data_IF_260336714589
#
_entry.id   IF_260336714589
#
_cell.length_a   1.000
_cell.length_b   1.000
_cell.length_c   1.000
_cell.angle_alpha   90.00
_cell.angle_beta   90.00
_cell.angle_gamma   90.00
#
_symmetry.space_group_name_H-M   'P 1'
#
loop_
_entity.id
_entity.type
_entity.pdbx_description
1 polymer ?
#
# COMPACT_ATOMS: atom_id res chain seq x y z
N UNK A 1 36.76 -30.90 0.27
CA UNK A 1 35.66 -30.84 1.15
C UNK A 1 34.40 -30.50 0.48
N UNK A 2 33.79 -31.78 1.30
CA UNK A 2 31.93 -31.64 0.75
C UNK A 2 31.42 -30.61 1.34
N UNK A 3 31.18 -29.45 0.62
CA UNK A 3 29.74 -28.31 0.73
C UNK A 3 28.18 -29.27 1.50
N UNK A 4 27.72 -29.84 2.47
CA UNK A 4 26.76 -30.49 3.29
C UNK A 4 25.55 -28.75 3.34
N UNK A 5 24.38 -29.25 2.60
CA UNK A 5 23.45 -27.96 2.49
C UNK A 5 22.93 -27.96 3.74
N UNK A 6 22.27 -26.88 4.20
CA UNK A 6 21.18 -26.69 5.06
C UNK A 6 19.95 -27.54 5.36
N UNK A 7 19.57 -28.35 6.33
CA UNK A 7 18.07 -28.72 6.07
C UNK A 7 16.76 -27.91 6.80
N UNK A 8 16.07 -27.43 6.17
CA UNK A 8 14.84 -26.94 6.93
C UNK A 8 14.14 -27.66 7.46
N UNK A 9 13.80 -27.24 8.68
CA UNK A 9 12.35 -27.54 9.20
C UNK A 9 11.23 -26.70 8.44
N UNK A 10 10.31 -26.96 7.83
CA UNK A 10 9.14 -26.03 6.86
C UNK A 10 8.58 -25.78 7.94
N UNK A 11 8.26 -26.84 9.38
CA UNK A 11 6.61 -26.24 10.15
C UNK A 11 7.27 -24.53 10.94
N UNK A 12 8.87 -24.55 11.22
CA UNK A 12 9.48 -24.15 12.07
C UNK A 12 9.79 -22.32 11.20
N UNK A 13 9.98 -22.86 10.05
CA UNK A 13 10.33 -21.66 9.39
C UNK A 13 8.86 -21.16 8.86
N UNK A 14 7.73 -21.65 9.13
CA UNK A 14 6.17 -20.87 8.55
C UNK A 14 6.14 -20.54 10.09
N UNK A 15 5.95 -21.03 10.96
CA UNK A 15 5.78 -20.34 12.44
C UNK A 15 6.71 -19.14 12.43
N UNK A 16 8.16 -19.21 12.11
CA UNK A 16 8.57 -17.98 12.24
C UNK A 16 8.14 -16.73 11.19
N UNK A 17 7.90 -17.47 10.08
CA UNK A 17 7.31 -16.38 8.93
C UNK A 17 5.79 -15.42 9.76
N UNK A 18 4.42 -16.26 10.09
CA UNK A 18 3.65 -16.04 10.89
C UNK A 18 4.12 -15.33 12.23
N UNK A 19 4.67 -15.26 12.73
CA UNK A 19 4.94 -15.13 14.24
C UNK A 19 6.69 -13.69 14.59
N UNK A 20 7.44 -13.60 13.25
CA UNK A 20 8.41 -12.87 13.40
C UNK A 20 9.02 -11.97 12.24
N UNK A 21 8.31 -12.42 11.04
CA UNK A 21 8.85 -10.98 9.67
C UNK A 21 7.96 -10.21 10.05
N UNK A 22 6.73 -10.25 10.35
CA UNK A 22 5.87 -8.87 9.65
C UNK A 22 6.09 -8.25 11.56
N UNK A 23 5.73 -6.70 11.62
CA UNK A 23 5.67 -6.53 12.84
C UNK A 23 4.28 -5.97 13.10
N UNK A 24 3.19 -5.98 12.42
CA UNK A 24 1.82 -5.46 12.34
C UNK A 24 1.18 -6.24 11.57
N UNK A 25 0.22 -7.19 12.38
CA UNK A 25 -1.03 -8.04 12.01
C UNK A 25 -1.54 -7.53 10.70
N UNK A 26 -2.14 -6.40 10.52
CA UNK A 26 -2.72 -5.75 9.52
C UNK A 26 -2.30 -5.39 8.08
N UNK A 27 -1.41 -6.25 7.86
CA UNK A 27 -0.60 -5.93 6.53
C UNK A 27 -0.58 -7.32 6.01
N UNK A 28 -1.62 -8.17 6.56
CA UNK A 28 -2.18 -9.41 6.02
C UNK A 28 -3.04 -9.04 4.48
N UNK A 29 -3.51 -7.67 4.89
CA UNK A 29 -4.68 -7.29 3.94
C UNK A 29 -3.65 -6.71 2.62
N UNK A 30 -3.20 -5.96 3.01
CA UNK A 30 -2.02 -5.13 1.56
C UNK A 30 -1.28 -6.54 1.08
N UNK A 31 -1.29 -7.82 1.61
CA UNK A 31 0.21 -8.47 0.67
C UNK A 31 -1.06 -9.34 -0.10
N UNK A 32 -2.44 -9.89 0.21
CA UNK A 32 -3.61 -10.68 -0.21
C UNK A 32 -3.88 -9.77 -1.31
N UNK A 33 -4.24 -8.40 -1.23
CA UNK A 33 -4.56 -7.58 -2.48
C UNK A 33 -3.57 -7.89 -3.27
N UNK A 34 -1.85 -7.34 -3.09
CA UNK A 34 -1.15 -7.21 -4.01
C UNK A 34 -0.99 -8.64 -4.47
N UNK A 35 -0.85 -9.97 -3.95
CA UNK A 35 -1.09 -10.74 -4.92
C UNK A 35 -2.27 -10.46 -5.73
N UNK A 36 -3.38 -10.66 -5.59
CA UNK A 36 -4.40 -10.45 -6.23
C UNK A 36 -4.18 -9.44 -7.64
N UNK A 37 -3.42 -8.39 -7.34
CA UNK A 37 -2.67 -7.68 -8.28
C UNK A 37 -1.79 -7.88 -9.09
N UNK A 38 -1.19 -8.97 -8.56
CA UNK A 38 0.07 -9.56 -9.62
C UNK A 38 -1.03 -10.34 -10.51
N UNK A 39 -1.96 -11.04 -10.36
CA UNK A 39 -2.77 -12.13 -10.73
C UNK A 39 -3.28 -11.70 -11.94
N UNK A 40 -4.03 -10.32 -11.73
CA UNK A 40 -4.32 -9.37 -13.10
C UNK A 40 -3.58 -8.82 -13.74
N UNK A 41 -2.20 -8.12 -13.43
CA UNK A 41 -1.38 -7.73 -13.99
C UNK A 41 -0.74 -8.61 -15.39
N UNK A 42 -0.09 -10.00 -15.01
CA UNK A 42 -0.21 -11.40 -15.76
C UNK A 42 -1.17 -11.58 -16.68
N UNK A 43 -2.64 -11.71 -16.18
CA UNK A 43 -3.53 -11.43 -17.37
C UNK A 43 -3.55 -11.05 -18.17
N UNK A 44 -3.80 -9.13 -17.60
CA UNK A 44 -3.83 -8.34 -18.53
C UNK A 44 -2.13 -8.31 -19.49
N UNK A 45 -1.20 -8.51 -18.99
CA UNK A 45 -0.08 -8.40 -19.90
C UNK A 45 -0.43 -9.96 -21.01
N UNK A 46 -0.82 -11.19 -20.81
CA UNK A 46 -0.61 -12.18 -21.45
C UNK A 46 -2.16 -11.58 -22.72
N UNK A 47 -3.48 -11.10 -22.50
CA UNK A 47 -4.00 -10.64 -23.30
C UNK A 47 -3.85 -9.73 -24.44
N UNK A 48 -2.39 -8.94 -23.73
CA UNK A 48 -1.81 -8.16 -25.26
C UNK A 48 -1.02 -9.06 -26.26
N UNK A 49 -0.30 -9.77 -25.15
CA UNK A 49 1.16 -10.67 -26.29
C UNK A 49 -0.04 -11.90 -26.94
N UNK A 50 -0.69 -12.83 -26.55
CA UNK A 50 -1.94 -13.45 -27.10
C UNK A 50 -2.78 -13.16 -27.52
N UNK A 51 -3.08 -13.08 -28.88
CA UNK A 51 -4.43 -12.27 -29.48
C UNK A 51 -5.48 -13.30 -29.45
N UNK A 52 -5.34 -14.62 -28.84
CA UNK A 52 -6.56 -15.49 -29.18
C UNK A 52 -7.40 -15.41 -27.22
N UNK A 53 -6.50 -14.24 -26.52
CA UNK A 53 -7.13 -14.67 -24.97
C UNK A 53 -8.33 -13.07 -25.00
N UNK A 54 -9.54 -13.45 -24.63
CA UNK A 54 -10.71 -12.65 -24.88
C UNK A 54 -10.95 -12.07 -23.68
N UNK A 55 -10.05 -11.05 -23.31
CA UNK A 55 -9.71 -10.50 -22.02
C UNK A 55 -10.05 -9.33 -21.71
N UNK A 56 -11.35 -8.33 -21.29
CA UNK A 56 -11.90 -7.20 -21.12
C UNK A 56 -11.13 -6.61 -20.06
N UNK A 57 -10.27 -5.95 -19.84
CA UNK A 57 -9.25 -5.25 -18.83
C UNK A 57 -10.16 -4.12 -17.66
N UNK A 58 -11.49 -3.59 -18.48
CA UNK A 58 -12.15 -3.19 -17.40
C UNK A 58 -12.86 -3.91 -16.68
N UNK A 59 -12.80 -5.32 -17.08
CA UNK A 59 -14.36 -5.99 -15.99
C UNK A 59 -13.16 -6.80 -14.86
N UNK A 60 -11.45 -6.35 -15.13
CA UNK A 60 -10.66 -6.82 -13.48
C UNK A 60 -10.77 -6.23 -12.84
N UNK A 61 -11.07 -6.86 -11.67
CA UNK A 61 -11.50 -6.29 -10.14
C UNK A 61 -10.62 -7.20 -9.05
N UNK A 62 -10.66 -6.67 -7.78
CA UNK A 62 -10.65 -7.08 -6.83
C UNK A 62 -12.17 -7.38 -5.96
N UNK A 63 -12.18 -8.34 -5.51
CA UNK A 63 -13.98 -7.88 -4.51
C UNK A 63 -13.50 -8.80 -3.14
N UNK A 64 -13.79 -7.49 -1.93
CA UNK A 64 -13.63 -7.95 -0.70
C UNK A 64 -15.26 -8.74 -0.14
N UNK A 65 -15.43 -9.93 0.19
CA UNK A 65 -16.34 -10.23 1.01
C UNK A 65 -16.33 -10.35 1.91
N UNK A 66 -17.20 -10.25 3.39
CA UNK A 66 -17.32 -10.64 4.32
C UNK A 66 -18.58 -11.93 5.15
N UNK A 67 -17.89 -12.42 6.12
CA UNK A 67 -19.43 -13.22 6.74
C UNK A 67 -19.11 -12.68 8.27
N UNK A 68 -19.93 -11.82 8.78
CA UNK A 68 -19.68 -11.61 10.39
C UNK A 68 -20.01 -13.32 10.56
N UNK A 69 -21.28 -13.54 10.32
CA UNK A 69 -21.63 -14.60 11.24
C UNK A 69 -20.68 -15.92 11.38
N UNK A 70 -20.26 -16.36 10.39
CA UNK A 70 -19.35 -17.38 9.97
C UNK A 70 -17.46 -17.22 9.99
N UNK A 71 -17.11 -15.84 10.85
CA UNK A 71 -16.01 -15.62 10.79
C UNK A 71 -14.85 -15.33 10.09
N UNK A 72 -15.85 -15.53 8.45
CA UNK A 72 -15.26 -15.30 7.02
C UNK A 72 -14.72 -14.01 6.86
N UNK A 73 -13.68 -13.81 5.90
CA UNK A 73 -13.31 -12.79 4.94
C UNK A 73 -12.70 -13.36 3.58
N UNK A 74 -13.11 -12.91 2.58
CA UNK A 74 -12.80 -13.54 1.30
C UNK A 74 -12.11 -12.42 0.71
N UNK A 75 -11.22 -12.46 -0.18
CA UNK A 75 -10.77 -11.59 -1.16
C UNK A 75 -10.66 -12.62 -2.86
N UNK A 76 -11.49 -12.21 -3.85
CA UNK A 76 -11.72 -12.18 -4.64
C UNK A 76 -11.04 -11.41 -6.08
N UNK A 77 -9.89 -12.32 -6.64
CA UNK A 77 -9.68 -11.79 -8.02
C UNK A 77 -10.45 -12.25 -9.16
N UNK A 78 -10.17 -11.72 -10.67
CA UNK A 78 -10.68 -12.24 -11.96
C UNK A 78 -9.10 -12.67 -12.51
N UNK A 79 -8.36 -12.69 -11.60
CA UNK A 79 -6.86 -12.87 -12.61
C UNK A 79 -6.94 -14.04 -12.94
N UNK A 80 -5.36 -14.15 -13.63
CA UNK A 80 -4.97 -15.04 -14.45
C UNK A 80 -5.50 -16.76 -13.53
N UNK A 81 -5.34 -17.04 -12.27
CA UNK A 81 -5.95 -17.88 -11.80
C UNK A 81 -4.82 -18.92 -11.64
N UNK A 82 -4.71 -20.17 -11.39
CA UNK A 82 -3.52 -21.21 -10.68
C UNK A 82 -4.65 -22.48 -11.29
N UNK A 83 -3.81 -23.27 -12.04
CA UNK A 83 -4.04 -24.77 -12.07
C UNK A 83 -3.30 -25.95 -10.61
N UNK A 84 -3.38 -27.20 -10.49
CA UNK A 84 -2.77 -27.81 -9.57
C UNK A 84 -1.77 -27.63 -9.31
N UNK A 85 -0.82 -28.03 -10.33
CA UNK A 85 0.86 -27.52 -10.17
C UNK A 85 1.38 -26.27 -9.68
N UNK A 86 0.84 -24.98 -10.36
CA UNK A 86 1.12 -23.89 -10.29
C UNK A 86 0.62 -23.64 -8.48
N UNK A 87 -0.08 -24.39 -7.98
CA UNK A 87 -0.75 -24.14 -6.56
C UNK A 87 0.07 -24.77 -5.81
N UNK A 88 0.27 -25.69 -6.00
CA UNK A 88 1.22 -26.73 -5.40
C UNK A 88 2.69 -26.14 -4.97
N UNK A 89 3.01 -25.27 -6.38
CA UNK A 89 4.29 -24.71 -6.19
C UNK A 89 4.50 -23.35 -5.97
N UNK A 90 3.32 -22.75 -5.99
CA UNK A 90 3.82 -21.52 -5.13
C UNK A 90 2.51 -21.20 -3.75
N UNK A 91 2.01 -21.96 -3.74
CA UNK A 91 1.84 -22.46 -1.97
C UNK A 91 1.96 -23.32 -1.15
N UNK A 92 2.81 -24.38 -1.58
CA UNK A 92 3.14 -25.42 -1.00
C UNK A 92 4.61 -25.17 -1.18
N UNK A 93 5.36 -23.70 -1.61
CA UNK A 93 6.57 -23.83 -1.34
C UNK A 93 6.74 -22.32 -0.95
N UNK A 94 7.33 -22.72 0.50
CA UNK A 94 7.99 -21.44 1.47
C UNK A 94 9.07 -20.61 0.52
N UNK A 95 8.92 -19.09 0.21
CA UNK A 95 9.51 -18.63 -0.59
C UNK A 95 9.51 -18.49 -2.03
N UNK A 96 9.28 -19.03 -2.75
CA UNK A 96 9.08 -19.45 -3.81
C UNK A 96 7.31 -17.92 -4.42
N UNK A 97 7.98 -17.61 -5.27
CA UNK A 97 7.33 -16.12 -6.16
C UNK A 97 7.07 -16.56 -7.63
N UNK A 98 5.75 -16.70 -8.05
CA UNK A 98 5.25 -17.04 -9.22
C UNK A 98 5.28 -16.06 -10.09
N UNK A 99 4.97 -14.83 -9.32
CA UNK A 99 5.19 -13.37 -9.92
C UNK A 99 6.68 -13.04 -10.11
N UNK A 100 7.75 -13.28 -9.22
CA UNK A 100 8.78 -12.87 -9.41
C UNK A 100 9.66 -13.93 -10.83
N UNK A 101 9.07 -15.29 -10.53
CA UNK A 101 9.39 -16.22 -11.93
C UNK A 101 8.97 -15.87 -13.17
N UNK A 102 7.74 -15.12 -13.11
CA UNK A 102 7.26 -14.49 -14.11
C UNK A 102 7.99 -13.14 -14.70
N UNK A 103 8.24 -12.30 -14.09
CA UNK A 103 9.50 -11.04 -14.10
C UNK A 103 10.49 -11.47 -15.00
N UNK A 104 10.99 -12.59 -14.37
CA UNK A 104 12.60 -13.43 -14.75
C UNK A 104 12.17 -13.65 -16.19
N UNK A 105 11.18 -14.94 -16.75
CA UNK A 105 11.09 -15.27 -17.78
C UNK A 105 10.26 -13.89 -19.04
N UNK A 106 10.39 -13.03 -18.59
CA UNK A 106 9.90 -11.83 -19.85
C UNK A 106 11.17 -11.24 -20.14
N UNK A 107 11.10 -10.76 -21.39
CA UNK A 107 12.36 -9.79 -21.95
C UNK A 107 12.69 -8.93 -21.54
N UNK A 108 14.31 -8.17 -21.00
CA UNK A 108 14.33 -7.34 -19.99
C UNK A 108 13.58 -5.80 -20.39
N UNK A 109 13.19 -5.78 -21.26
CA UNK A 109 12.34 -4.25 -21.44
C UNK A 109 10.78 -4.09 -21.44
N UNK A 110 10.17 -4.62 -20.94
CA UNK A 110 9.11 -4.65 -20.51
C UNK A 110 8.60 -4.25 -18.63
N UNK A 111 8.32 -3.00 -18.61
CA UNK A 111 8.04 -2.68 -17.64
C UNK A 111 6.51 -3.22 -16.68
N UNK A 112 7.03 -4.26 -16.14
CA UNK A 112 5.74 -4.87 -15.29
C UNK A 112 5.91 -4.83 -13.92
N UNK A 113 5.02 -3.92 -13.44
CA UNK A 113 5.18 -3.68 -11.97
C UNK A 113 4.67 -4.67 -11.27
N UNK A 114 5.42 -5.82 -10.85
CA UNK A 114 5.10 -7.01 -10.03
C UNK A 114 5.63 -6.57 -8.03
N UNK A 115 4.07 -6.63 -8.03
CA UNK A 115 4.60 -6.24 -6.39
C UNK A 115 4.99 -7.68 -5.33
N UNK A 116 4.42 -8.87 -5.96
CA UNK A 116 4.63 -9.81 -4.65
C UNK A 116 6.13 -10.60 -5.35
N UNK A 117 7.38 -10.00 -4.94
CA UNK A 117 8.61 -10.59 -5.13
C UNK A 117 9.12 -11.90 -4.24
N UNK A 118 8.35 -11.72 -2.76
CA UNK A 118 8.92 -13.14 -2.27
C UNK A 118 8.70 -14.06 -1.96
N UNK A 119 7.29 -14.36 -2.07
CA UNK A 119 6.35 -15.96 -2.03
C UNK A 119 6.53 -16.25 -0.49
N UNK A 120 6.26 -14.71 0.18
CA UNK A 120 6.03 -15.05 1.21
C UNK A 120 4.57 -14.13 2.10
N UNK A 121 3.99 -13.52 1.19
CA UNK A 121 3.41 -12.38 1.48
C UNK A 121 1.83 -13.33 1.79
N UNK A 122 1.62 -14.26 1.04
CA UNK A 122 0.70 -14.81 1.37
C UNK A 122 0.40 -15.58 2.48
N UNK A 123 1.10 -16.02 3.24
CA UNK A 123 1.36 -16.64 4.50
C UNK A 123 0.71 -15.57 5.79
N UNK A 124 1.00 -14.44 5.33
CA UNK A 124 0.86 -13.74 6.40
C UNK A 124 -1.07 -13.90 6.44
N UNK A 125 -1.88 -14.30 6.10
CA UNK A 125 -2.98 -14.36 6.12
C UNK A 125 -3.51 -15.22 7.60
N UNK A 126 -2.07 -16.13 7.63
CA UNK A 126 -2.53 -16.98 8.95
C UNK A 126 -2.10 -16.24 10.48
N UNK A 127 -1.60 -14.63 10.15
CA UNK A 127 -1.68 -13.56 11.26
C UNK A 127 -2.72 -13.66 11.58
N UNK A 128 -3.70 -13.75 11.10
CA UNK A 128 -4.89 -13.03 11.79
C UNK A 128 -6.48 -14.33 11.09
N UNK A 129 -6.53 -15.68 10.68
CA UNK A 129 -6.88 -16.20 10.23
C UNK A 129 -6.45 -17.77 10.95
N UNK A 130 -7.17 -18.51 11.40
CA UNK A 130 -7.02 -19.80 11.84
C UNK A 130 -6.90 -21.09 11.07
N UNK A 131 -7.74 -20.39 9.71
CA UNK A 131 -8.21 -21.76 8.64
C UNK A 131 -7.93 -20.09 7.42
N UNK A 132 -7.02 -21.38 5.97
CA UNK A 132 -7.06 -20.76 4.90
C UNK A 132 -7.38 -21.46 3.95
N UNK A 133 -8.78 -21.12 2.90
CA UNK A 133 -8.45 -22.08 1.80
C UNK A 133 -8.85 -21.16 0.00
N UNK A 134 -8.33 -21.41 -0.24
CA UNK A 134 -7.82 -20.68 -1.87
C UNK A 134 -8.58 -21.87 -2.66
N UNK A 135 -9.43 -20.81 -3.65
CA UNK A 135 -10.29 -21.77 -4.68
C UNK A 135 -9.67 -20.90 -5.77
N UNK A 136 -10.00 -21.95 -6.92
CA UNK A 136 -8.95 -21.12 -8.25
C UNK A 136 -9.15 -22.09 -9.27
N UNK A 137 -9.31 -21.01 -10.45
CA UNK A 137 -9.51 -21.56 -11.92
C UNK A 137 -8.40 -20.50 -12.34
N UNK A 138 -7.66 -21.20 -13.18
CA UNK A 138 -6.70 -20.96 -14.37
C UNK A 138 -6.83 -20.43 -15.50
N UNK A 139 -6.77 -19.88 -16.54
CA UNK A 139 -7.36 -19.17 -17.35
C UNK A 139 -7.23 -20.25 -18.94
N UNK A 140 -7.75 -20.44 -19.43
CA UNK A 140 -8.25 -21.75 -20.05
C UNK A 140 -8.15 -22.93 -19.68
N UNK A 141 -8.37 -23.16 -18.38
CA UNK A 141 -8.83 -24.88 -18.27
C UNK A 141 -10.40 -24.51 -17.73
N UNK A 142 -11.06 -25.61 -17.33
CA UNK A 142 -12.42 -26.12 -17.03
C UNK A 142 -12.51 -26.43 -15.62
N UNK A 143 -11.32 -26.95 -15.24
CA UNK A 143 -11.36 -26.94 -13.31
C UNK A 143 -10.63 -26.41 -12.64
N UNK A 144 -11.29 -26.37 -11.45
CA UNK A 144 -11.04 -25.78 -10.67
C UNK A 144 -10.46 -26.40 -9.65
N UNK A 145 -9.40 -26.15 -8.87
CA UNK A 145 -8.91 -26.23 -7.71
C UNK A 145 -8.78 -26.21 -6.30
N UNK A 146 -8.84 -26.73 -5.14
CA UNK A 146 -8.70 -26.05 -3.97
C UNK A 146 -7.87 -26.67 -3.21
N UNK A 147 -7.31 -25.76 -2.58
CA UNK A 147 -5.80 -25.44 -1.60
C UNK A 147 -6.54 -25.15 0.15
N UNK A 148 -6.48 -26.12 0.66
CA UNK A 148 -6.66 -25.86 2.08
C UNK A 148 -5.90 -25.80 3.21
N UNK A 149 -5.40 -25.03 4.36
CA UNK A 149 -4.64 -25.62 5.59
C UNK A 149 -5.15 -24.55 6.43
N UNK A 150 -4.54 -25.00 7.40
CA UNK A 150 -4.87 -24.41 9.29
C UNK A 150 -3.75 -24.08 9.21
N UNK A 151 -2.47 -23.69 8.77
CA UNK A 151 -1.42 -23.47 9.17
C UNK A 151 0.20 -24.43 9.13
N UNK A 152 1.09 -24.37 10.26
CA UNK A 152 2.00 -25.51 9.93
C UNK A 152 2.00 -26.74 9.91
N UNK A 153 0.68 -27.59 9.73
CA UNK A 153 0.23 -29.08 10.16
C UNK A 153 0.70 -29.36 8.84
N UNK A 154 0.65 -28.37 7.47
CA UNK A 154 0.20 -29.01 6.09
C UNK A 154 -0.82 -28.32 5.45
N UNK A 155 -0.72 -29.01 4.25
CA UNK A 155 -2.11 -28.72 3.29
C UNK A 155 -2.73 -29.90 2.84
N UNK A 156 -3.56 -29.77 1.99
CA UNK A 156 -4.84 -30.43 1.03
C UNK A 156 -5.04 -29.52 -0.32
N UNK A 157 -4.81 -30.64 -1.08
CA UNK A 157 -5.10 -30.36 -2.88
C UNK A 157 -6.26 -30.93 -3.15
N UNK A 158 -7.07 -30.25 -3.50
CA UNK A 158 -8.20 -31.57 -4.26
C UNK A 158 -8.71 -30.67 -5.36
N UNK A 159 -9.72 -31.27 -6.49
CA UNK A 159 -10.52 -30.97 -7.44
C UNK A 159 -11.70 -30.42 -6.80
N UNK A 160 -12.19 -29.18 -7.57
CA UNK A 160 -13.35 -27.86 -7.13
C UNK A 160 -14.10 -28.01 -8.48
N UNK A 161 -15.54 -27.42 -8.23
CA UNK A 161 -15.85 -26.74 -9.37
C UNK A 161 -15.47 -25.09 -9.26
N UNK A 162 -15.31 -24.51 -10.02
CA UNK A 162 -15.27 -22.90 -10.06
C UNK A 162 -15.81 -22.34 -11.66
N UNK A 163 -16.95 -21.31 -11.23
CA UNK A 163 -17.14 -21.13 -13.01
C UNK A 163 -16.45 -20.18 -13.65
N UNK A 164 -16.08 -19.20 -12.45
CA UNK A 164 -15.28 -18.26 -13.12
C UNK A 164 -13.75 -18.27 -13.21
N UNK A 165 -13.03 -17.74 -13.80
CA UNK A 165 -11.28 -18.05 -13.87
C UNK A 165 -10.83 -16.78 -12.69
N UNK A 166 -10.19 -16.79 -11.68
CA UNK A 166 -9.35 -16.12 -11.15
C UNK A 166 -9.35 -17.09 -9.83
N UNK A 167 -8.59 -16.29 -8.33
CA UNK A 167 -8.74 -16.83 -7.21
C UNK A 167 -9.39 -16.18 -6.15
N UNK A 168 -10.11 -17.07 -5.38
CA UNK A 168 -10.51 -16.63 -4.25
C UNK A 168 -9.62 -16.90 -2.77
N UNK A 169 -9.21 -16.53 -2.07
CA UNK A 169 -8.78 -16.28 -0.32
C UNK A 169 -9.52 -16.60 0.58
N UNK A 170 -9.89 -17.39 1.10
CA UNK A 170 -11.44 -17.58 1.90
C UNK A 170 -10.52 -17.98 3.32
N UNK A 171 -10.30 -16.85 4.55
CA UNK A 171 -9.86 -16.83 5.85
C UNK A 171 -10.94 -17.06 6.50
N UNK A 172 -10.68 -17.74 7.78
CA UNK A 172 -11.74 -18.28 8.52
C UNK A 172 -10.81 -17.46 9.55
N UNK A 173 -11.44 -15.67 10.12
CA UNK A 173 -10.66 -15.15 10.97
C UNK A 173 -10.69 -15.56 12.41
N UNK A 174 -9.55 -15.56 13.28
CA UNK A 174 -9.64 -16.21 14.58
C UNK A 174 -10.45 -15.40 15.59
N UNK A 175 -10.77 -15.62 16.66
CA UNK A 175 -11.76 -15.74 17.54
C UNK A 175 -10.94 -14.38 18.59
N UNK A 176 -11.39 -13.57 18.96
CA UNK A 176 -10.54 -12.37 19.77
C UNK A 176 -10.17 -12.94 20.92
N UNK A 177 -9.14 -12.46 21.35
CA UNK A 177 -8.52 -12.23 22.24
C UNK A 177 -8.22 -11.49 23.52
N UNK A 178 -7.67 -11.16 24.31
CA UNK A 178 -7.12 -10.47 25.17
C UNK A 178 -6.45 -9.17 25.10
N UNK A 179 -5.74 -9.62 24.30
CA UNK A 179 -4.53 -8.98 23.35
C UNK A 179 -5.19 -8.08 22.12
N UNK A 180 -5.41 -9.24 21.39
CA UNK A 180 -5.85 -8.68 20.00
C UNK A 180 -7.49 -9.14 19.20
N UNK A 181 -8.17 -8.18 18.69
CA UNK A 181 -9.67 -8.37 18.65
C UNK A 181 -9.91 -8.24 16.81
N UNK A 182 -9.80 -9.58 16.69
CA UNK A 182 -9.54 -10.07 15.37
C UNK A 182 -10.68 -9.94 14.74
N UNK A 183 -12.15 -10.15 15.42
CA UNK A 183 -13.11 -9.77 15.01
C UNK A 183 -13.88 -8.36 14.16
N UNK A 184 -12.64 -7.38 14.55
CA UNK A 184 -12.49 -6.29 13.89
C UNK A 184 -12.07 -6.02 12.27
N UNK A 185 -11.41 -7.04 11.72
CA UNK A 185 -11.21 -7.42 10.90
C UNK A 185 -12.06 -7.14 9.35
N UNK A 186 -13.36 -8.21 9.90
CA UNK A 186 -14.54 -8.58 9.47
C UNK A 186 -15.27 -6.69 9.57
N UNK A 187 -15.01 -5.95 10.55
CA UNK A 187 -15.90 -4.69 10.35
C UNK A 187 -15.63 -3.81 8.58
N UNK A 188 -16.50 -3.23 8.65
CA UNK A 188 -16.25 -2.75 6.88
C UNK A 188 -15.30 -0.86 7.15
N UNK A 189 -15.20 -0.60 8.28
CA UNK A 189 -14.36 0.60 8.82
C UNK A 189 -13.02 0.22 8.77
N UNK A 190 -12.85 -1.02 9.50
CA UNK A 190 -11.38 -1.14 9.45
C UNK A 190 -10.95 -1.91 8.05
N UNK A 191 -11.78 -2.67 7.55
CA UNK A 191 -11.41 -2.95 5.89
C UNK A 191 -10.80 -1.55 5.30
N UNK A 192 -12.46 -0.88 4.92
CA UNK A 192 -11.59 0.19 4.39
C UNK A 192 -10.77 1.01 4.99
N UNK A 193 -10.26 1.05 6.26
CA UNK A 193 -9.29 1.48 6.73
C UNK A 193 -8.39 1.14 6.23
N UNK A 194 -7.99 0.02 5.98
CA UNK A 194 -7.01 -1.05 5.77
C UNK A 194 -6.40 -0.72 4.23
N UNK A 195 -7.31 -0.72 3.39
CA UNK A 195 -6.90 -0.33 2.01
C UNK A 195 -6.66 0.84 1.33
N UNK A 196 -7.35 2.08 2.13
CA UNK A 196 -7.27 3.46 1.88
C UNK A 196 -5.98 3.27 2.51
N UNK A 197 -5.11 3.01 4.24
CA UNK A 197 -3.46 2.75 4.72
C UNK A 197 -2.60 2.25 3.25
N UNK A 198 -2.70 0.74 3.28
CA UNK A 198 -2.50 0.34 2.00
C UNK A 198 -2.18 -0.10 0.64
N UNK A 199 -3.32 -0.13 0.46
CA UNK A 199 -3.74 -0.10 -0.98
C UNK A 199 -4.22 0.75 -1.68
N UNK A 200 -4.28 1.81 -1.71
CA UNK A 200 -5.33 2.97 -1.45
C UNK A 200 -5.12 3.38 -3.45
N UNK A 201 -3.56 2.98 -3.93
CA UNK A 201 -3.29 3.11 -5.53
C UNK A 201 -2.66 1.71 -6.06
N UNK A 202 -3.68 0.83 -5.63
CA UNK A 202 -3.31 -0.60 -6.52
C UNK A 202 -3.95 -0.05 -7.76
N UNK A 203 -3.81 -0.43 -9.11
CA UNK A 203 -4.19 0.01 -10.04
C UNK A 203 -5.69 -0.69 -10.69
N UNK A 204 -6.02 -1.52 -9.77
CA UNK A 204 -7.18 -2.54 -10.04
C UNK A 204 -8.08 -2.08 -9.22
N UNK A 205 -10.05 -1.76 -9.26
CA UNK A 205 -10.75 -1.61 -8.74
C UNK A 205 -10.65 -2.50 -7.48
N UNK A 206 -11.09 -2.12 -6.18
CA UNK A 206 -11.48 -3.02 -4.87
C UNK A 206 -12.40 -2.70 -4.57
N UNK A 207 -13.21 -3.28 -4.78
CA UNK A 207 -15.04 -3.36 -4.27
C UNK A 207 -15.21 -4.33 -3.65
N UNK A 208 -16.29 -3.72 -2.63
CA UNK A 208 -16.70 -4.10 -1.52
C UNK A 208 -18.14 -3.31 -1.39
N UNK A 209 -19.09 -4.35 -1.17
CA UNK A 209 -20.54 -4.10 -0.34
C UNK A 209 -20.57 -3.62 0.79
N UNK A 210 -21.36 -2.41 0.64
CA UNK A 210 -21.33 -1.52 2.12
C UNK A 210 -22.49 -0.79 2.35
N UNK A 211 -22.88 -1.42 3.69
CA UNK A 211 -24.19 -0.88 4.17
C UNK A 211 -24.31 0.50 4.78
N UNK A 212 -25.36 1.40 3.70
CA UNK A 212 -25.58 2.98 4.21
C UNK A 212 -26.65 2.60 5.15
N UNK A 213 -27.10 3.93 5.89
CA UNK A 213 -28.71 4.00 6.17
C UNK A 213 -28.79 5.09 5.13
N UNK A 214 -30.06 4.66 5.10
CA UNK A 214 -30.73 5.87 3.59
C UNK A 214 -31.35 6.47 4.47
N UNK A 215 -31.80 7.73 4.70
CA UNK A 215 -32.81 8.68 4.96
C UNK A 215 -34.27 8.45 4.16
N UNK A 216 -35.72 8.08 4.31
CA UNK A 216 -36.48 8.10 3.42
C UNK A 216 -37.67 8.78 3.90
N UNK A 217 -38.84 8.95 3.41
CA UNK A 217 -40.19 9.93 3.71
C UNK A 217 -40.66 8.64 3.70
N UNK A 218 -41.49 8.63 5.23
CA UNK A 218 -42.29 7.61 4.93
C UNK A 218 -44.23 7.79 4.80
N UNK A 219 -44.20 9.27 3.99
CA UNK A 219 -45.26 9.16 3.19
C UNK A 219 -46.37 10.08 4.56
N UNK A 220 -46.24 9.64 6.07
CA UNK A 220 -46.49 10.58 6.80
C UNK A 220 -46.29 11.64 7.68
N UNK A 221 -46.82 12.60 8.64
CA UNK A 221 -46.87 13.74 9.16
C UNK A 221 -46.81 13.91 10.44
N UNK A 222 -45.80 14.76 11.14
CA UNK A 222 -46.18 14.56 12.85
C UNK A 222 -47.18 15.73 13.21
N UNK A 223 -47.15 15.81 14.30
CA UNK A 223 -48.26 16.54 14.68
C UNK A 223 -48.59 18.28 14.31
N UNK A 224 -46.82 18.90 14.15
CA UNK A 224 -47.05 19.90 13.81
C UNK A 224 -47.53 19.68 11.82
N UNK A 225 -47.47 18.59 11.68
CA UNK A 225 -47.55 18.70 9.44
C UNK A 225 -46.23 18.87 8.93
N UNK A 226 -45.22 18.11 9.79
CA UNK A 226 -43.56 18.05 9.13
C UNK A 226 -43.42 16.62 8.56
N UNK A 227 -42.96 16.23 7.61
CA UNK A 227 -42.64 14.69 7.09
C UNK A 227 -42.09 14.08 8.14
N UNK A 228 -42.54 12.92 8.46
CA UNK A 228 -41.45 12.02 8.73
C UNK A 228 -40.92 11.39 8.45
N UNK A 229 -39.72 10.74 9.04
CA UNK A 229 -38.51 9.99 8.39
C UNK A 229 -38.60 8.95 9.25
N UNK A 230 -37.84 8.17 8.25
CA UNK A 230 -37.54 6.74 8.89
C UNK A 230 -36.09 5.94 7.44
N UNK A 231 -35.29 5.42 8.33
CA UNK A 231 -33.90 4.79 8.11
C UNK A 231 -34.05 3.54 7.31
N UNK A 232 -33.68 3.04 6.06
CA UNK A 232 -33.63 1.91 5.78
C UNK A 232 -31.90 1.61 5.34
N UNK A 233 -31.75 0.19 5.87
CA UNK A 233 -30.11 -0.03 5.61
C UNK A 233 -30.27 -0.55 3.76
N UNK A 234 -29.26 -0.13 3.23
CA UNK A 234 -29.16 0.24 1.69
C UNK A 234 -27.52 -0.49 1.24
N UNK A 235 -27.37 -1.38 0.71
CA UNK A 235 -26.39 -2.03 0.62
C UNK A 235 -25.57 -1.37 -0.93
N UNK A 236 -24.99 -0.91 -0.94
CA UNK A 236 -24.23 -0.79 -2.71
C UNK A 236 -22.77 -0.85 -2.56
N UNK A 237 -22.37 -1.49 -3.94
CA UNK A 237 -21.32 -1.70 -4.22
C UNK A 237 -20.29 -1.17 -4.77
N UNK A 238 -19.46 -0.55 -3.42
CA UNK A 238 -18.36 0.63 -3.66
C UNK A 238 -17.05 -0.07 -4.24
N UNK A 239 -16.50 0.87 -5.24
CA UNK A 239 -15.45 0.75 -5.60
C UNK A 239 -14.44 1.68 -4.04
N UNK A 240 -13.63 0.77 -3.22
CA UNK A 240 -12.85 1.46 -1.85
C UNK A 240 -11.99 2.48 -2.49
N UNK A 241 -10.30 1.51 -3.37
CA UNK A 241 -9.50 2.62 -3.47
C UNK A 241 -9.70 3.62 -4.84
N UNK A 242 -8.63 4.35 -4.80
CA UNK A 242 -8.44 5.64 -5.95
C UNK A 242 -7.68 5.33 -7.27
N UNK A 243 -7.12 4.30 -6.83
CA UNK A 243 -6.24 3.23 -8.24
C UNK A 243 -5.08 3.75 -8.61
N UNK A 244 -5.28 5.64 -9.05
CA UNK A 244 -4.18 6.51 -9.76
C UNK A 244 -3.72 7.34 -9.00
N UNK A 245 -2.63 7.45 -8.61
CA UNK A 245 -1.89 8.24 -7.00
C UNK A 245 -1.74 10.21 -8.14
N UNK A 246 -2.11 11.16 -7.38
CA UNK A 246 -1.95 11.98 -7.58
C UNK A 246 -1.20 12.14 -8.38
N UNK A 247 0.43 12.11 -7.96
CA UNK A 247 1.67 11.94 -8.20
C UNK A 247 2.87 11.47 -9.27
N UNK A 248 1.47 10.53 -10.04
CA UNK A 248 1.38 9.63 -11.19
C UNK A 248 1.69 10.55 -12.05
N UNK A 249 0.16 11.58 -12.10
CA UNK A 249 -0.37 12.14 -13.10
C UNK A 249 0.68 13.03 -13.93
N UNK A 250 -0.11 13.50 -15.07
CA UNK A 250 0.56 14.46 -15.62
C UNK A 250 0.28 15.92 -15.04
N UNK A 251 1.40 16.92 -15.63
CA UNK A 251 0.89 18.34 -15.09
C UNK A 251 0.41 19.17 -15.40
N UNK A 252 -0.57 18.60 -17.04
CA UNK A 252 -1.73 18.85 -17.57
C UNK A 252 -2.90 18.52 -17.05
N UNK A 253 -2.69 17.65 -16.35
CA UNK A 253 -4.09 16.53 -15.76
C UNK A 253 -4.23 17.03 -13.98
N UNK A 254 -3.49 17.42 -13.28
CA UNK A 254 -3.34 18.00 -11.75
C UNK A 254 -2.96 19.21 -11.61
N UNK A 255 -3.84 19.83 -11.18
CA UNK A 255 -3.19 21.53 -10.77
C UNK A 255 -2.97 21.52 -9.06
N UNK A 256 -2.34 22.70 -9.12
CA UNK A 256 -1.03 22.90 -7.86
C UNK A 256 -2.55 22.75 -6.72
N UNK A 257 -3.73 23.84 -7.35
CA UNK A 257 -5.10 23.29 -6.21
C UNK A 257 -5.54 22.00 -5.83
N UNK A 258 -5.18 21.15 -6.81
CA UNK A 258 -5.56 19.44 -6.81
C UNK A 258 -4.43 19.32 -5.47
N UNK A 259 -3.08 19.39 -5.56
CA UNK A 259 -2.51 18.81 -4.81
C UNK A 259 -2.26 19.61 -3.61
N UNK A 260 -2.78 20.76 -3.18
CA UNK A 260 -3.21 21.36 -1.93
C UNK A 260 -4.18 20.67 -1.22
N UNK A 261 -5.14 20.32 -2.21
CA UNK A 261 -6.76 19.58 -1.61
C UNK A 261 -6.16 18.25 -0.95
N UNK A 262 -5.05 17.75 -2.24
CA UNK A 262 -4.13 16.66 -1.27
C UNK A 262 -3.35 16.32 -0.13
N UNK A 263 -2.66 17.55 -0.18
CA UNK A 263 -2.10 18.05 1.39
C UNK A 263 -2.89 18.01 2.39
N UNK A 264 -3.59 18.67 2.35
CA UNK A 264 -4.98 19.28 3.64
C UNK A 264 -5.78 17.65 4.02
N UNK A 265 -6.26 17.07 3.06
CA UNK A 265 -6.80 15.89 3.20
C UNK A 265 -5.74 14.74 3.95
N UNK A 266 -4.69 14.43 3.33
CA UNK A 266 -3.90 13.34 3.71
C UNK A 266 -3.21 13.82 5.10
N UNK A 267 -2.94 15.14 5.33
CA UNK A 267 -2.03 15.56 6.78
C UNK A 267 -3.39 16.24 7.94
N UNK A 268 -4.27 16.15 7.33
CA UNK A 268 -5.27 16.77 8.46
C UNK A 268 -5.25 18.56 8.84
N UNK A 269 -4.83 18.86 7.95
CA UNK A 269 -3.96 20.38 7.70
C UNK A 269 -5.34 21.05 7.14
N UNK A 270 -5.30 22.35 7.64
CA UNK A 270 -6.34 23.73 7.10
C UNK A 270 -5.96 24.73 6.55
N UNK A 271 -4.47 24.59 6.35
CA UNK A 271 -3.60 25.76 5.62
C UNK A 271 -3.10 25.02 4.63
N UNK A 272 -2.75 26.37 3.91
CA UNK A 272 -1.83 25.92 2.54
C UNK A 272 -0.66 25.80 2.60
N UNK A 273 0.05 24.93 2.22
CA UNK A 273 1.51 24.87 2.49
C UNK A 273 1.93 26.03 1.78
N UNK A 274 3.72 26.41 2.57
CA UNK A 274 3.89 27.24 1.94
C UNK A 274 5.14 26.70 0.75
N UNK A 275 5.26 25.68 0.37
CA UNK A 275 6.23 25.35 -1.11
C UNK A 275 5.19 24.02 -1.47
N UNK A 276 5.16 24.01 -2.67
CA UNK A 276 4.94 22.75 -3.02
C UNK A 276 5.83 22.32 -4.17
N UNK A 277 6.31 21.29 -4.15
CA UNK A 277 7.77 20.09 -4.80
C UNK A 277 7.15 18.81 -5.71
N UNK A 278 7.15 18.95 -6.93
CA UNK A 278 7.02 17.91 -7.37
C UNK A 278 8.51 18.01 -8.23
N UNK A 279 8.67 15.95 -8.13
CA UNK A 279 9.79 15.41 -8.79
C UNK A 279 8.93 14.10 -9.40
N UNK A 280 9.82 14.25 -10.79
CA UNK A 280 9.95 13.15 -11.39
C UNK A 280 11.07 12.89 -12.04
N UNK A 281 11.59 12.04 -11.42
CA UNK A 281 13.33 11.31 -11.76
C UNK A 281 13.44 10.24 -12.53
N UNK A 282 14.20 10.17 -13.73
CA UNK A 282 14.54 9.23 -14.23
C UNK A 282 15.93 8.76 -14.72
N UNK A 283 16.70 8.05 -14.30
CA UNK A 283 17.97 7.37 -14.11
C UNK A 283 18.28 6.36 -13.74
N UNK A 284 19.57 6.72 -12.82
CA UNK A 284 20.21 5.54 -12.71
C UNK A 284 19.23 4.92 -10.83
N UNK A 285 18.46 6.16 -10.47
CA UNK A 285 16.91 5.19 -9.86
C UNK A 285 16.35 6.17 -9.90
N UNK A 286 14.51 5.60 -10.68
CA UNK A 286 13.62 6.12 -10.75
C UNK A 286 12.32 6.63 -9.51
N UNK A 287 12.28 7.46 -9.25
CA UNK A 287 11.07 7.97 -8.70
C UNK A 287 10.46 9.16 -9.01
N UNK A 288 8.87 9.11 -8.02
CA UNK A 288 8.32 10.46 -8.50
C UNK A 288 7.84 10.71 -6.91
N UNK A 289 8.18 12.45 -6.85
CA UNK A 289 7.82 12.47 -5.77
C UNK A 289 6.89 13.90 -5.30
N UNK A 290 5.66 14.04 -4.51
CA UNK A 290 5.46 15.40 -4.15
C UNK A 290 5.42 15.64 -2.77
N UNK A 291 6.00 16.58 -2.47
CA UNK A 291 6.54 16.90 -1.42
C UNK A 291 5.86 18.72 -0.67
N UNK A 292 5.56 18.69 0.49
CA UNK A 292 4.77 19.96 0.79
C UNK A 292 5.67 20.31 2.07
N UNK A 293 6.13 21.69 1.90
CA UNK A 293 6.44 22.20 3.27
C UNK A 293 5.55 22.95 4.16
N UNK A 294 5.07 22.78 5.05
CA UNK A 294 4.08 23.34 6.09
C UNK A 294 3.95 24.94 5.74
N UNK A 295 2.70 25.25 5.81
CA UNK A 295 2.96 26.82 6.23
C UNK A 295 2.40 27.51 7.87
N UNK A 296 2.28 26.28 8.93
CA UNK A 296 2.41 26.70 9.83
C UNK A 296 3.32 25.39 10.91
N UNK A 297 3.96 25.69 12.19
CA UNK A 297 4.45 24.46 13.02
C UNK A 297 3.08 24.25 13.79
N UNK A 298 3.58 22.37 13.36
CA UNK A 298 2.76 21.86 14.55
C UNK A 298 2.81 22.50 16.01
N UNK A 299 2.00 22.90 16.29
CA UNK A 299 1.42 23.43 18.05
C UNK A 299 2.02 22.05 19.22
N UNK A 300 2.40 21.04 18.64
CA UNK A 300 2.81 20.46 19.56
C UNK A 300 4.09 20.43 19.92
N UNK A 301 4.54 21.42 20.57
CA UNK A 301 6.40 21.74 21.06
C UNK A 301 7.25 20.75 20.79
N UNK A 302 8.55 20.90 21.37
CA UNK A 302 9.59 20.33 20.97
C UNK A 302 9.49 19.53 21.92
N UNK A 303 9.16 18.48 21.82
CA UNK A 303 8.59 16.97 22.10
C UNK A 303 9.83 15.73 21.19
N UNK A 304 11.05 15.02 21.34
CA UNK A 304 11.66 14.50 21.06
C UNK A 304 11.07 13.36 19.76
N UNK A 305 9.63 13.58 19.58
CA UNK A 305 9.45 12.34 18.30
C UNK A 305 8.44 12.81 17.64
N UNK A 306 9.15 14.00 16.69
CA UNK A 306 8.78 14.40 15.38
C UNK A 306 9.49 13.76 14.30
N UNK A 307 8.49 12.55 13.77
CA UNK A 307 9.29 11.67 12.66
C UNK A 307 8.39 12.07 11.29
N UNK A 308 10.13 12.46 10.46
CA UNK A 308 9.61 12.48 9.41
C UNK A 308 8.17 12.14 8.66
N UNK A 309 7.48 13.38 7.80
CA UNK A 309 6.04 13.43 7.90
C UNK A 309 6.24 12.77 5.73
N UNK A 310 7.36 12.37 5.09
CA UNK A 310 7.13 11.69 3.92
C UNK A 310 6.83 10.03 4.12
N UNK A 311 5.80 9.76 3.05
CA UNK A 311 5.18 8.25 3.36
C UNK A 311 5.95 7.61 2.04
N UNK A 312 6.39 6.53 2.05
CA UNK A 312 6.95 5.58 0.78
C UNK A 312 6.37 4.93 0.24
N UNK A 313 6.34 4.91 -1.05
CA UNK A 313 5.27 3.82 -1.76
C UNK A 313 6.54 3.20 -2.95
N UNK A 314 6.11 2.13 -2.89
CA UNK A 314 6.96 1.44 -4.31
C UNK A 314 5.37 0.35 -4.52
N UNK A 315 5.43 1.05 -6.52
CA UNK A 315 4.57 0.48 -7.30
C UNK A 315 2.77 0.59 -6.86
N UNK A 316 2.63 1.51 -6.02
CA UNK A 316 0.92 2.36 -5.55
C UNK A 316 1.16 1.86 -4.41
N UNK A 317 2.10 0.93 -3.50
CA UNK A 317 1.79 0.26 -2.34
C UNK A 317 2.17 1.21 -1.24
N UNK A 318 1.82 0.92 -0.18
CA UNK A 318 2.43 1.96 0.98
C UNK A 318 3.63 0.83 1.41
N UNK A 319 4.87 1.30 1.58
CA UNK A 319 5.56 0.49 2.53
C UNK A 319 5.97 1.50 3.98
N UNK A 320 6.11 2.64 3.97
CA UNK A 320 6.64 3.15 4.97
C UNK A 320 5.59 4.49 5.26
N UNK A 321 4.95 4.85 5.85
CA UNK A 321 3.93 5.74 6.19
C UNK A 321 4.38 7.49 6.84
N UNK A 322 5.77 6.79 7.68
CA UNK A 322 6.81 7.77 7.90
C UNK A 322 8.61 7.02 7.68
N UNK A 323 8.85 7.59 6.62
CA UNK A 323 10.34 7.40 6.11
C UNK A 323 11.11 8.29 7.14
N UNK A 324 11.80 8.15 7.52
CA UNK A 324 13.26 8.82 8.39
C UNK A 324 13.75 9.03 7.71
N UNK A 325 14.47 8.10 6.51
CA UNK A 325 15.90 7.89 6.02
C UNK A 325 15.57 8.98 4.15
N UNK A 326 14.64 9.79 4.15
CA UNK A 326 14.58 10.02 2.93
C UNK A 326 14.77 11.77 2.87
N UNK A 327 15.08 12.25 4.41
CA UNK A 327 15.40 13.65 4.47
C UNK A 327 16.53 13.47 6.07
N UNK A 328 17.26 14.46 5.79
CA UNK A 328 17.52 14.48 7.78
C UNK A 328 16.70 14.82 8.42
N UNK A 329 17.05 14.95 9.80
CA UNK A 329 15.98 16.07 10.74
C UNK A 329 15.65 17.47 10.82
N UNK A 330 16.63 18.09 10.29
CA UNK A 330 16.31 19.74 9.75
C UNK A 330 15.56 20.03 8.70
N UNK A 331 14.97 18.72 7.68
CA UNK A 331 14.03 18.93 6.77
C UNK A 331 12.93 17.92 7.32
N UNK A 332 12.53 17.23 8.63
CA UNK A 332 11.63 16.65 9.54
C UNK A 332 9.83 17.20 9.11
N UNK A 333 10.05 18.77 9.14
CA UNK A 333 8.51 19.18 9.03
C UNK A 333 8.42 18.82 7.47
N UNK A 334 9.02 18.32 6.59
CA UNK A 334 8.17 18.22 5.16
C UNK A 334 7.39 17.06 5.11
N UNK A 335 6.62 17.21 4.71
CA UNK A 335 5.85 16.14 4.28
C UNK A 335 5.05 15.92 3.09
N UNK A 336 4.58 14.52 2.80
CA UNK A 336 4.04 13.98 1.09
C UNK A 336 4.30 12.66 0.89
N UNK A 337 4.99 12.40 -0.18
CA UNK A 337 5.21 11.08 -0.68
C UNK A 337 6.02 10.66 -1.51
N UNK A 338 6.94 9.49 -1.37
CA UNK A 338 8.03 9.80 -2.93
C UNK A 338 7.27 7.72 -3.06
N UNK A 339 7.58 7.36 -4.59
CA UNK A 339 6.66 6.11 -5.11
C UNK A 339 7.95 6.03 -6.04
N UNK A 340 9.02 4.70 -5.72
CA UNK A 340 9.73 4.10 -6.40
C UNK A 340 9.69 2.78 -6.78
N UNK A 341 9.72 2.39 -7.93
CA UNK A 341 9.94 1.30 -8.19
C UNK A 341 10.87 0.21 -8.05
N UNK A 342 12.45 1.08 -8.13
CA UNK A 342 13.60 0.55 -8.23
C UNK A 342 14.24 -0.05 -6.92
N UNK A 343 13.34 0.51 -5.10
CA UNK A 343 13.86 -0.12 -4.07
C UNK A 343 13.44 -1.11 -3.84
N UNK A 344 14.86 -1.96 -2.95
CA UNK A 344 14.63 -2.83 -2.82
C UNK A 344 14.60 -3.14 -1.33
N UNK A 345 13.14 -3.89 -1.06
CA UNK A 345 12.58 -3.86 -0.24
C UNK A 345 13.15 -5.48 0.59
N UNK A 346 12.88 -5.65 1.92
CA UNK A 346 13.07 -6.49 2.71
C UNK A 346 11.95 -7.20 2.74
N UNK A 347 12.10 -8.90 2.91
CA UNK A 347 10.71 -9.39 2.56
C UNK A 347 9.16 -9.43 3.38
N UNK A 348 9.26 -8.20 4.67
CA UNK A 348 8.23 -7.81 5.51
C UNK A 348 8.19 -6.40 4.52
N UNK A 349 8.86 -5.99 3.76
CA UNK A 349 8.47 -4.20 2.92
C UNK A 349 8.40 -3.48 4.01
N UNK A 350 8.69 -3.66 5.61
CA UNK A 350 8.53 -2.75 6.57
C UNK A 350 10.20 -2.10 7.08
N UNK A 351 11.48 -2.90 5.93
CA UNK A 351 12.21 -2.35 6.00
C UNK A 351 13.03 -2.45 4.96
N UNK A 352 14.08 -1.24 5.23
CA UNK A 352 14.97 -0.88 3.76
C UNK A 352 16.10 -1.35 4.26
N UNK A 353 16.46 -2.13 3.66
CA UNK A 353 17.97 -2.70 3.93
C UNK A 353 18.97 -1.78 3.21
N UNK A 354 20.09 -1.60 3.83
CA UNK A 354 20.89 -0.03 3.14
C UNK A 354 20.97 0.08 2.38
N UNK A 355 19.93 0.18 1.66
CA UNK A 355 19.37 1.12 0.23
C UNK A 355 20.54 1.93 -0.36
N UNK A 356 21.12 1.77 -0.87
CA UNK A 356 21.56 3.05 -2.07
C UNK A 356 21.09 4.08 -2.72
N UNK A 357 20.48 3.09 -3.06
CA UNK A 357 19.24 4.03 -4.13
C UNK A 357 18.00 4.83 -2.79
N UNK A 358 17.36 4.60 -1.95
CA UNK A 358 16.89 5.34 -0.95
C UNK A 358 17.86 6.52 -0.74
N UNK A 359 18.90 6.66 -0.47
CA UNK A 359 20.20 7.66 -0.17
C UNK A 359 19.98 8.46 -0.95
N UNK A 360 20.52 7.99 -2.33
CA UNK A 360 20.29 9.25 -3.75
C UNK A 360 18.98 9.41 -3.80
N UNK A 361 17.62 8.42 -3.70
CA UNK A 361 16.52 9.50 -3.42
C UNK A 361 16.84 10.77 -2.25
N UNK A 362 17.21 10.18 -1.15
CA UNK A 362 17.15 11.70 -0.18
C UNK A 362 17.99 12.41 -0.60
N UNK A 363 19.45 12.48 -0.52
CA UNK A 363 19.95 13.15 -1.48
C UNK A 363 19.57 14.34 -2.44
N UNK A 364 18.95 14.06 -3.62
CA UNK A 364 18.37 14.71 -4.31
C UNK A 364 17.08 15.31 -4.33
N UNK A 365 16.50 14.74 -3.22
CA UNK A 365 15.04 15.24 -2.16
C UNK A 365 15.75 16.81 -2.00
N UNK A 366 16.84 16.73 -0.89
CA UNK A 366 16.97 17.64 0.33
C UNK A 366 17.94 18.90 -0.67
N UNK A 367 18.49 18.53 -1.81
CA UNK A 367 18.67 19.67 -2.77
C UNK A 367 16.99 20.21 -3.42
N UNK A 368 16.18 19.68 -3.82
CA UNK A 368 15.26 19.82 -4.42
C UNK A 368 14.23 21.13 -3.28
N UNK A 369 13.94 20.09 -2.03
CA UNK A 369 13.72 21.00 -0.31
C UNK A 369 14.59 22.56 -0.64
N UNK A 370 15.81 22.51 -0.53
CA UNK A 370 16.59 24.11 -0.62
C UNK A 370 16.51 24.75 -1.22
N UNK A 371 16.74 24.21 -3.05
CA UNK A 371 15.86 24.89 -3.61
C UNK A 371 14.81 25.75 -3.94
N UNK A 372 13.91 25.26 -3.40
CA UNK A 372 12.42 25.66 -3.23
C UNK A 372 12.56 26.59 -2.21
N UNK A 373 13.16 26.25 -0.87
CA UNK A 373 13.15 27.43 0.27
C UNK A 373 14.04 28.68 -0.12
N UNK A 374 15.23 28.21 -1.16
CA UNK A 374 15.97 29.55 -1.52
C UNK A 374 15.19 30.39 -2.38
N UNK A 375 14.15 29.71 -3.18
CA UNK A 375 13.21 30.23 -4.26
C UNK A 375 12.23 30.96 -3.49
N UNK A 376 11.67 30.52 -2.76
CA UNK A 376 10.74 31.12 -1.78
C UNK A 376 11.13 32.37 -0.73
N UNK A 377 12.67 32.66 -0.35
CA UNK A 377 13.10 33.69 0.15
C UNK A 377 13.27 34.68 -0.76
N UNK A 378 13.50 34.30 -2.23
CA UNK A 378 14.03 35.75 -3.22
C UNK A 378 12.79 36.07 -3.30
N UNK A 379 11.67 35.08 -4.31
CA UNK A 379 9.96 35.77 -4.48
C UNK A 379 9.07 36.34 -3.51
N UNK A 380 9.13 35.23 -2.18
CA UNK A 380 8.21 35.77 -1.40
C UNK A 380 8.72 36.14 0.28
N UNK A 381 9.65 37.11 0.13
CA UNK A 381 10.33 37.30 1.62
C UNK A 381 9.59 36.93 2.55
N UNK A 382 7.78 37.70 3.03
CA UNK A 382 7.40 37.48 4.15
C UNK A 382 6.74 36.54 4.30
N UNK A 383 6.83 35.42 3.39
CA UNK A 383 6.16 34.22 3.20
C UNK A 383 7.21 33.21 3.96
N UNK A 384 8.64 33.73 3.47
CA UNK A 384 10.08 32.73 4.04
C UNK A 384 9.99 33.57 5.58
N UNK A 385 9.69 34.12 6.05
CA UNK A 385 10.11 35.31 7.30
C UNK A 385 9.24 34.27 8.22
N UNK A 386 7.83 34.03 7.68
CA UNK A 386 6.66 32.79 8.46
C UNK A 386 7.30 31.51 8.38
N UNK A 387 7.72 31.03 7.60
CA UNK A 387 8.58 30.04 7.59
C UNK A 387 9.18 29.28 8.33
N UNK A 388 10.48 30.63 8.32
CA UNK A 388 11.78 30.48 8.81
C UNK A 388 10.92 30.74 10.96
N UNK A 389 10.40 31.80 10.67
CA UNK A 389 9.63 31.46 12.36
C UNK A 389 9.17 30.51 13.09
N UNK A 390 8.80 29.40 12.02
CA UNK A 390 8.08 28.66 12.37
C UNK A 390 9.16 26.86 12.62
N UNK A 391 9.77 26.99 11.63
CA UNK A 391 11.02 25.63 11.15
C UNK A 391 12.22 25.85 11.16
N UNK A 392 12.63 27.94 11.41
CA UNK A 392 14.38 27.77 11.53
C UNK A 392 15.03 27.71 12.55
N UNK A 393 14.60 26.55 13.90
CA UNK A 393 15.26 25.90 14.66
C UNK A 393 15.72 24.69 14.37
N UNK A 394 15.07 23.76 13.88
CA UNK A 394 15.08 22.68 12.89
C UNK A 394 16.53 23.11 12.00
N UNK A 395 16.40 23.65 11.00
CA UNK A 395 17.46 24.33 10.16
C UNK A 395 18.64 24.71 10.99
N UNK A 396 18.52 25.53 12.05
CA UNK A 396 19.86 25.48 12.97
C UNK A 396 20.08 24.64 13.54
N UNK A 397 19.69 23.98 14.21
CA UNK A 397 20.39 22.68 14.65
C UNK A 397 20.72 22.11 13.65
N UNK A 398 20.54 21.50 12.00
CA UNK A 398 21.34 21.09 11.23
C UNK A 398 22.24 21.35 10.75
N UNK A 399 22.81 23.18 11.15
CA UNK A 399 24.06 23.42 11.39
C UNK A 399 24.50 23.19 12.34
N UNK A 400 24.52 22.68 13.48
CA UNK A 400 25.19 22.39 14.56
C UNK A 400 25.56 20.85 14.33
N UNK A 401 24.34 20.36 13.97
CA UNK A 401 24.47 18.87 14.07
C UNK A 401 25.61 17.89 13.02
N UNK A 402 25.99 17.23 14.04
CA UNK A 402 27.19 16.26 13.54
C UNK A 402 28.36 17.05 13.30
N UNK A 403 28.73 17.86 14.54
CA UNK A 403 30.02 18.56 14.07
C UNK A 403 30.33 19.94 13.08
N UNK A 404 28.80 20.55 12.21
CA UNK A 404 28.47 21.20 11.69
C UNK A 404 28.78 20.75 9.87
N UNK A 405 28.41 19.07 9.66
CA UNK A 405 28.50 18.64 8.31
C UNK A 405 27.96 19.31 7.17
N UNK A 406 26.76 19.65 7.76
CA UNK A 406 25.85 20.11 7.15
C UNK A 406 25.79 21.70 6.98
N UNK A 407 26.71 22.12 7.73
CA UNK A 407 26.81 23.71 7.84
C UNK A 407 26.86 24.43 6.57
N UNK A 408 27.75 24.02 5.65
CA UNK A 408 27.82 24.72 4.38
C UNK A 408 26.17 24.26 3.44
N UNK A 409 25.83 23.59 3.66
CA UNK A 409 24.29 23.14 2.93
C UNK A 409 23.06 24.28 2.95
N UNK A 410 23.25 24.05 5.04
CA UNK A 410 21.94 25.10 5.36
C UNK A 410 22.33 26.50 5.45
N UNK A 411 23.47 27.10 5.25
CA UNK A 411 23.64 28.70 6.05
C UNK A 411 23.23 29.80 4.82
N UNK A 412 22.99 29.05 3.51
CA UNK A 412 21.90 29.74 2.69
C UNK A 412 20.93 30.00 3.22
N UNK A 413 19.92 29.22 4.14
CA UNK A 413 18.91 29.13 4.67
C UNK A 413 18.61 30.10 5.84
N UNK A 414 19.53 30.43 6.55
CA UNK A 414 19.65 31.72 7.51
C UNK A 414 19.33 33.03 7.78
#
# INVERSE_FOLDING_TARGET
MEKKQFKAESQRLLDLMINSIYTHREIFLREIISNASDAMDKLAYLSVTDGSMNVNRADLKITITRNKEEGILTVSDNGIGMNKEEMEENLGTICKSGSLGFKQAMEKNEDIDIIGQFGVGFYSAFMVADKVTVITRKYGEEQGVKWESTGADGYTVTPCERESVGTDVIMHIKDDTDEELYGTYLETWKIKALIKKYSDYVRWPIKMDVERQERFETGETDDEGKPKYDYRIVTENETINSMVPIWQRSRSEVTDDDCIAFYKEKNHEQKDPCALIRVNAEGTVSYKALLFVPGEGSSAGYTGDRKAGITLYSNGVMIMEKCDKLVHDYFDFVKGVVDSPDLSLNISREILQHDRQLRVIGQNLEKKIKGELEKLMKDDRPKYEEFFRNFGTDIKCGVCDEYGRYKDFLRDLL
#
